data_IF_785870227050
#
_entry.id   IF_785870227050
#
_cell.length_a   1.000
_cell.length_b   1.000
_cell.length_c   1.000
_cell.angle_alpha   90.00
_cell.angle_beta   90.00
_cell.angle_gamma   90.00
#
_symmetry.space_group_name_H-M   'P 1'
#
loop_
_entity.id
_entity.type
_entity.pdbx_description
1 polymer ?
#
# COMPACT_ATOMS: atom_id res chain seq x y z
N UNK A 1 7.14 25.43 9.35
CA UNK A 1 6.10 24.85 9.13
C UNK A 1 6.96 23.66 9.71
N UNK A 2 6.06 22.86 10.44
CA UNK A 2 5.88 21.72 10.53
C UNK A 2 5.84 20.25 9.97
N UNK A 3 6.72 19.67 9.35
CA UNK A 3 6.28 18.93 8.80
C UNK A 3 6.32 16.99 9.38
N UNK A 4 5.81 16.27 8.23
CA UNK A 4 5.90 14.69 8.98
C UNK A 4 6.07 13.66 8.07
N UNK A 5 5.80 12.75 8.45
CA UNK A 5 5.17 11.42 7.64
C UNK A 5 4.19 10.60 8.29
N UNK A 6 3.39 10.14 7.29
CA UNK A 6 2.03 9.59 7.71
C UNK A 6 1.97 8.24 7.16
N UNK A 7 1.70 6.80 7.46
CA UNK A 7 1.24 6.04 7.24
C UNK A 7 -0.31 5.74 8.04
N UNK A 8 -1.11 4.88 6.69
CA UNK A 8 -2.30 4.67 6.97
C UNK A 8 -2.60 3.59 6.69
N UNK A 9 -3.41 2.25 7.09
CA UNK A 9 -4.60 1.43 6.44
C UNK A 9 -5.77 1.61 7.09
N UNK A 10 -6.24 1.13 5.99
CA UNK A 10 -7.98 1.42 5.85
C UNK A 10 -8.24 -0.29 5.44
N UNK A 11 -9.13 -0.63 6.01
CA UNK A 11 -10.21 -1.73 5.52
C UNK A 11 -11.57 -1.32 5.06
N UNK A 12 -11.98 -1.76 3.96
CA UNK A 12 -13.43 -2.06 4.25
C UNK A 12 -14.37 -3.31 4.32
N UNK A 13 -15.75 -3.30 4.48
CA UNK A 13 -16.29 -4.69 4.66
C UNK A 13 -16.15 -4.97 3.66
N UNK A 14 -15.83 -5.27 2.78
CA UNK A 14 -16.10 -5.87 1.49
C UNK A 14 -14.32 -6.60 1.31
N UNK A 15 -13.69 -6.93 2.34
CA UNK A 15 -12.35 -7.05 1.90
C UNK A 15 -11.31 -6.72 1.00
N UNK A 16 -11.50 -5.06 1.05
CA UNK A 16 -10.92 -4.18 0.37
C UNK A 16 -10.41 -3.13 1.22
N UNK A 17 -8.75 -3.28 0.81
CA UNK A 17 -7.92 -2.62 1.78
C UNK A 17 -7.18 -1.18 0.94
N UNK A 18 -6.62 -0.32 1.29
CA UNK A 18 -5.86 0.75 1.39
C UNK A 18 -5.08 0.91 1.89
N UNK A 19 -3.41 1.21 1.47
CA UNK A 19 -2.32 1.06 2.43
C UNK A 19 -1.49 2.59 2.00
N UNK A 20 -1.40 3.30 2.69
CA UNK A 20 -0.75 5.09 2.37
C UNK A 20 0.15 5.37 3.29
N UNK A 21 1.31 5.38 2.73
CA UNK A 21 2.33 6.22 3.14
C UNK A 21 2.76 7.92 2.46
N UNK A 22 2.61 8.50 3.67
CA UNK A 22 3.01 10.23 3.04
C UNK A 22 3.55 11.27 3.61
N UNK A 23 3.88 12.41 3.23
CA UNK A 23 4.34 13.50 3.81
C UNK A 23 3.06 14.88 3.88
N UNK A 24 3.65 14.94 5.49
CA UNK A 24 2.04 15.90 5.56
C UNK A 24 2.61 17.24 6.13
N UNK A 25 2.18 18.25 6.39
CA UNK A 25 2.65 19.40 6.92
C UNK A 25 1.54 19.78 7.56
N UNK A 26 1.91 20.69 9.00
CA UNK A 26 0.37 21.12 9.88
C UNK A 26 0.19 22.37 9.19
N UNK A 27 -1.48 22.72 9.25
CA UNK A 27 -1.34 23.78 8.02
C UNK A 27 -2.10 24.63 9.53
N UNK A 28 -3.00 25.89 8.62
CA UNK A 28 -3.60 26.97 9.79
C UNK A 28 -5.08 26.46 10.32
N UNK A 29 -5.50 26.96 11.38
CA UNK A 29 -6.21 26.67 11.75
C UNK A 29 -7.54 27.21 10.79
N UNK A 30 -7.48 27.96 10.06
CA UNK A 30 -8.68 27.78 9.34
C UNK A 30 -9.40 26.58 8.17
N UNK A 31 -8.23 25.74 8.59
CA UNK A 31 -8.86 24.49 7.49
C UNK A 31 -9.86 23.65 9.05
N UNK A 32 -9.55 24.17 9.59
CA UNK A 32 -10.28 23.02 10.69
C UNK A 32 -11.89 23.48 10.46
N UNK A 33 -12.02 24.45 9.96
CA UNK A 33 -13.78 24.93 9.42
C UNK A 33 -13.96 24.24 8.17
N UNK A 34 -12.56 23.74 7.02
CA UNK A 34 -13.08 23.16 6.10
C UNK A 34 -13.40 21.99 6.68
N UNK A 35 -12.84 21.31 7.25
CA UNK A 35 -12.58 19.93 7.29
C UNK A 35 -13.67 19.25 8.08
N UNK A 36 -14.10 19.85 9.21
CA UNK A 36 -15.70 20.31 9.96
C UNK A 36 -16.91 20.41 9.20
N UNK A 37 -16.68 21.57 7.74
CA UNK A 37 -17.82 21.76 6.73
C UNK A 37 -17.87 20.09 6.28
N UNK A 38 -17.21 19.49 5.76
CA UNK A 38 -17.08 17.96 5.13
C UNK A 38 -17.44 17.12 5.61
N UNK A 39 -17.71 17.11 7.11
CA UNK A 39 -17.32 15.84 8.11
C UNK A 39 -18.48 16.71 9.25
N UNK A 40 -19.80 16.64 8.77
CA UNK A 40 -20.72 17.36 9.68
C UNK A 40 -21.33 16.49 10.92
N UNK A 41 -20.77 15.19 11.50
CA UNK A 41 -21.04 14.67 12.34
C UNK A 41 -19.55 15.18 13.56
N UNK A 42 -18.50 15.63 12.76
CA UNK A 42 -17.36 16.31 13.93
C UNK A 42 -18.01 17.40 14.93
N UNK A 43 -18.55 17.71 14.22
CA UNK A 43 -19.40 19.10 15.27
C UNK A 43 -20.45 18.37 16.05
N UNK A 44 -20.57 17.27 16.47
CA UNK A 44 -21.53 16.45 17.77
C UNK A 44 -20.61 16.11 18.60
N UNK A 45 -19.01 15.60 18.34
CA UNK A 45 -18.17 15.61 18.97
C UNK A 45 -17.22 16.88 19.30
N UNK A 46 -17.18 17.56 18.55
CA UNK A 46 -16.31 18.93 19.03
C UNK A 46 -17.59 20.07 19.10
N UNK A 47 -18.01 20.23 19.48
CA UNK A 47 -19.07 21.24 19.62
C UNK A 47 -18.45 22.91 19.85
N UNK A 48 -18.71 24.03 18.83
CA UNK A 48 -18.63 25.05 19.05
C UNK A 48 -16.68 25.08 18.97
N UNK A 49 -16.34 26.42 19.58
CA UNK A 49 -14.94 26.32 20.37
C UNK A 49 -14.19 25.42 20.31
N UNK A 50 -14.64 24.39 20.84
CA UNK A 50 -13.68 23.11 20.64
C UNK A 50 -13.12 22.13 20.08
N UNK A 51 -13.84 22.35 18.88
CA UNK A 51 -12.85 21.88 17.52
C UNK A 51 -11.05 22.45 17.17
N UNK A 52 -10.99 23.77 17.58
CA UNK A 52 -9.58 24.23 17.18
C UNK A 52 -8.58 23.90 18.62
N UNK A 53 -9.21 22.64 19.52
CA UNK A 53 -7.94 22.27 20.05
C UNK A 53 -7.28 21.12 18.94
N UNK A 54 -8.01 21.08 17.52
CA UNK A 54 -7.38 19.97 16.77
C UNK A 54 -6.84 20.99 15.81
N UNK A 55 -5.62 20.24 15.15
CA UNK A 55 -4.60 20.50 14.49
C UNK A 55 -5.24 20.01 12.66
N UNK A 56 -5.25 20.78 11.70
CA UNK A 56 -4.92 20.12 10.55
C UNK A 56 -4.08 20.20 9.42
N UNK A 57 -3.74 19.06 9.33
CA UNK A 57 -2.67 18.70 8.27
C UNK A 57 -2.77 18.76 7.04
N UNK A 58 -2.20 18.70 6.11
CA UNK A 58 -2.02 18.57 4.72
C UNK A 58 -1.24 17.86 4.18
N UNK A 59 -1.50 16.38 3.84
CA UNK A 59 -1.08 15.26 2.89
C UNK A 59 -0.43 15.98 1.88
N UNK A 60 0.53 16.05 1.44
CA UNK A 60 1.09 17.02 0.34
C UNK A 60 1.46 16.11 -0.69
N UNK A 61 2.18 14.92 -0.78
CA UNK A 61 3.10 13.82 -1.17
C UNK A 61 2.72 12.53 -0.90
N UNK A 62 2.66 11.53 -1.58
CA UNK A 62 2.62 10.49 -1.16
C UNK A 62 2.43 9.35 -1.90
N UNK A 63 2.22 7.84 -1.65
CA UNK A 63 2.11 6.60 -2.45
C UNK A 63 1.70 5.59 -1.68
N UNK A 64 1.10 5.06 -2.89
CA UNK A 64 0.13 3.67 -1.59
C UNK A 64 -0.21 2.57 -2.73
N UNK A 65 -1.20 1.82 -2.25
CA UNK A 65 -1.74 0.70 -3.06
C UNK A 65 -3.16 0.21 -2.39
N UNK A 66 -3.72 -0.24 -3.25
CA UNK A 66 -5.07 -0.75 -3.16
C UNK A 66 -5.01 -2.61 -3.36
N UNK A 67 -5.96 -2.89 -2.50
CA UNK A 67 -5.86 -4.06 -2.50
C UNK A 67 -7.56 -5.00 -2.63
N UNK A 68 -7.60 -5.48 -3.70
CA UNK A 68 -9.10 -6.17 -3.29
C UNK A 68 -8.57 -8.19 -3.14
N UNK A 69 -9.03 -8.39 -2.15
CA UNK A 69 -9.21 -10.03 -2.01
C UNK A 69 -10.30 -10.61 -2.02
N UNK A 70 -11.40 -9.94 -2.86
CA UNK A 70 -12.99 -10.28 -3.15
C UNK A 70 -12.53 -11.79 -4.35
N UNK A 71 -12.09 -10.89 -5.24
CA UNK A 71 -11.73 -11.71 -6.46
C UNK A 71 -10.63 -12.84 -6.44
N UNK A 72 -10.97 -13.69 -7.06
CA UNK A 72 -9.76 -14.43 -7.65
C UNK A 72 -9.21 -13.96 -9.00
N UNK A 73 -7.70 -13.35 -9.57
CA UNK A 73 -7.20 -13.57 -8.66
C UNK A 73 -7.40 -12.78 -8.04
N UNK A 74 -6.65 -12.53 -6.70
CA UNK A 74 -6.20 -10.92 -6.08
C UNK A 74 -6.28 -9.65 -7.08
N UNK A 75 -6.32 -8.71 -6.72
CA UNK A 75 -5.71 -7.45 -7.08
C UNK A 75 -5.34 -6.52 -6.36
N UNK A 76 -4.10 -6.22 -7.11
CA UNK A 76 -3.46 -4.23 -6.44
C UNK A 76 -3.38 -3.80 -7.31
N UNK A 77 -3.49 -2.61 -6.78
CA UNK A 77 -2.91 -1.49 -7.91
C UNK A 77 -2.70 -0.62 -7.11
N UNK A 78 -1.28 0.22 -7.61
CA UNK A 78 -0.57 1.38 -6.76
C UNK A 78 -0.58 2.50 -7.14
N UNK A 79 -0.83 3.75 -6.61
CA UNK A 79 -0.82 5.44 -7.09
C UNK A 79 0.42 5.91 -5.91
N UNK A 80 0.67 6.87 -6.89
CA UNK A 80 1.68 8.45 -6.37
C UNK A 80 0.83 9.54 -6.89
N UNK A 81 1.15 10.62 -5.93
CA UNK A 81 0.69 11.88 -6.46
C UNK A 81 1.74 12.77 -4.95
N UNK A 82 1.87 13.72 -6.07
CA UNK A 82 2.60 15.49 -5.26
C UNK A 82 4.11 15.19 -5.32
N UNK A 83 4.35 13.83 -6.28
CA UNK A 83 5.75 14.52 -6.94
C UNK A 83 6.77 12.95 -6.10
N UNK A 84 5.92 12.02 -5.63
CA UNK A 84 6.52 11.27 -5.09
C UNK A 84 6.25 9.93 -6.14
N UNK A 85 6.66 8.65 -5.87
CA UNK A 85 6.48 7.79 -7.04
C UNK A 85 6.15 6.14 -6.38
N UNK A 86 5.22 5.51 -7.27
CA UNK A 86 5.05 4.53 -6.96
C UNK A 86 6.20 3.45 -6.51
N UNK A 87 5.87 2.45 -5.29
CA UNK A 87 6.28 1.58 -5.60
C UNK A 87 5.79 0.06 -5.25
N UNK A 88 6.39 -0.96 -5.57
CA UNK A 88 5.99 -2.23 -6.22
C UNK A 88 6.74 -3.11 -4.25
N UNK A 89 6.04 -3.22 -3.59
CA UNK A 89 6.57 -3.85 -2.67
C UNK A 89 6.15 -5.74 -2.88
N UNK A 90 6.73 -6.73 -2.29
CA UNK A 90 6.77 -7.70 -3.06
C UNK A 90 7.76 -8.54 -2.98
N UNK A 91 7.83 -9.55 -4.02
CA UNK A 91 9.29 -10.08 -4.51
C UNK A 91 9.22 -9.66 -5.88
N UNK A 92 10.61 -10.15 -6.04
CA UNK A 92 11.50 -10.58 -7.56
C UNK A 92 12.11 -11.87 -8.07
N UNK A 93 12.50 -11.99 -9.15
CA UNK A 93 13.21 -13.21 -9.02
C UNK A 93 14.49 -12.91 -9.89
N UNK A 94 15.47 -13.21 -9.34
CA UNK A 94 16.72 -12.70 -9.62
C UNK A 94 17.11 -13.72 -11.08
N UNK A 95 18.41 -12.95 -11.39
CA UNK A 95 19.28 -14.04 -12.58
C UNK A 95 19.65 -15.53 -12.25
N UNK A 96 19.97 -15.36 -10.61
CA UNK A 96 20.40 -16.89 -10.29
C UNK A 96 19.27 -17.81 -10.27
N UNK A 97 17.81 -17.60 -11.25
CA UNK A 97 16.71 -18.26 -11.09
C UNK A 97 17.31 -19.34 -12.09
N UNK A 98 17.15 -20.79 -11.68
CA UNK A 98 17.67 -21.78 -12.35
C UNK A 98 16.29 -22.64 -13.28
N UNK A 99 14.85 -21.75 -13.42
CA UNK A 99 14.00 -22.23 -14.17
C UNK A 99 13.22 -23.67 -13.80
N UNK A 100 13.29 -23.76 -12.22
CA UNK A 100 13.10 -25.11 -11.30
C UNK A 100 11.33 -25.08 -11.57
N UNK A 101 10.64 -24.09 -10.96
CA UNK A 101 9.12 -23.85 -11.45
C UNK A 101 9.05 -23.86 -10.27
N UNK A 102 9.54 -24.33 -8.85
CA UNK A 102 9.42 -24.52 -7.24
C UNK A 102 8.55 -23.67 -7.10
N UNK A 103 8.87 -22.30 -7.51
CA UNK A 103 8.22 -21.21 -6.96
C UNK A 103 6.72 -20.81 -7.22
N UNK A 104 6.26 -21.06 -8.74
CA UNK A 104 5.44 -21.01 -9.09
C UNK A 104 4.05 -22.32 -8.64
N UNK A 105 5.13 -23.65 -8.32
CA UNK A 105 4.32 -24.52 -7.91
C UNK A 105 3.94 -24.12 -6.47
N UNK A 106 4.24 -23.26 -5.95
CA UNK A 106 4.26 -22.99 -4.09
C UNK A 106 3.09 -21.84 -4.24
N UNK A 107 3.08 -21.26 -5.40
CA UNK A 107 2.13 -19.83 -5.29
C UNK A 107 0.81 -20.06 -5.11
N UNK A 108 -0.05 -19.56 -4.64
CA UNK A 108 -1.32 -19.79 -3.63
C UNK A 108 -2.07 -19.01 -4.55
N UNK A 109 -1.88 -18.12 -5.26
CA UNK A 109 -2.06 -16.82 -6.28
C UNK A 109 -2.18 -17.34 -8.01
N UNK A 110 -1.19 -18.36 -8.43
CA UNK A 110 -0.67 -18.64 -9.35
C UNK A 110 -0.20 -18.04 -10.28
N UNK A 111 0.38 -16.60 -9.75
CA UNK A 111 0.95 -15.35 -10.13
C UNK A 111 2.15 -15.86 -11.22
N UNK A 112 2.64 -16.49 -11.03
CA UNK A 112 4.13 -17.11 -11.58
C UNK A 112 4.26 -17.68 -12.65
N UNK A 113 4.69 -16.52 -13.47
CA UNK A 113 4.63 -17.64 -14.95
C UNK A 113 6.40 -18.00 -15.43
N UNK A 114 6.01 -19.08 -16.02
CA UNK A 114 7.73 -19.00 -16.55
C UNK A 114 8.42 -19.09 -17.39
N UNK A 115 9.60 -18.64 -17.16
CA UNK A 115 10.62 -17.94 -17.78
C UNK A 115 12.08 -18.24 -17.39
N UNK A 116 13.28 -17.63 -17.68
CA UNK A 116 14.48 -17.53 -17.06
C UNK A 116 15.28 -16.18 -16.95
N UNK A 117 14.16 -15.41 -15.90
CA UNK A 117 14.10 -16.02 -14.38
C UNK A 117 12.76 -16.01 -14.57
N UNK A 118 11.50 -16.57 -13.55
CA UNK A 118 10.56 -16.63 -13.47
C UNK A 118 10.25 -15.53 -13.30
N UNK A 119 8.78 -15.04 -13.94
CA UNK A 119 8.36 -13.66 -13.74
C UNK A 119 6.86 -13.86 -12.76
N UNK A 120 7.12 -13.31 -11.19
CA UNK A 120 5.96 -12.63 -10.42
C UNK A 120 5.15 -11.55 -10.94
N UNK A 121 3.91 -12.13 -11.57
CA UNK A 121 2.94 -11.29 -12.07
C UNK A 121 2.25 -10.27 -10.10
N UNK A 122 2.77 -9.25 -10.26
CA UNK A 122 3.07 -8.14 -8.71
C UNK A 122 1.22 -7.57 -8.72
N UNK A 123 0.42 -7.67 -9.27
CA UNK A 123 -0.96 -6.90 -9.49
C UNK A 123 -1.77 -8.63 -8.79
N UNK A 124 -1.22 -9.67 -9.27
CA UNK A 124 -1.74 -10.90 -8.23
C UNK A 124 -1.05 -11.38 -7.04
N UNK A 125 -0.19 -10.55 -6.96
CA UNK A 125 0.82 -11.16 -6.11
C UNK A 125 0.28 -10.77 -4.24
N UNK A 126 -0.01 -11.86 -2.90
CA UNK A 126 -0.44 -11.21 -2.29
C UNK A 126 0.72 -11.15 -0.70
N UNK A 127 2.38 -11.27 -1.58
CA UNK A 127 3.30 -10.97 -0.95
C UNK A 127 3.70 -11.53 0.07
N UNK A 128 3.67 -13.22 0.44
CA UNK A 128 3.40 -14.17 1.04
C UNK A 128 4.38 -14.64 1.58
N UNK A 129 5.18 -14.60 0.62
CA UNK A 129 6.89 -15.14 0.83
C UNK A 129 7.25 -16.56 0.02
N UNK A 130 6.10 -17.40 -0.10
CA UNK A 130 6.30 -18.87 0.12
C UNK A 130 6.81 -19.25 -1.04
N UNK A 131 7.25 -18.08 -2.38
CA UNK A 131 8.00 -18.59 -3.62
C UNK A 131 9.42 -18.70 -3.06
N UNK A 132 9.94 -17.72 -2.21
CA UNK A 132 11.21 -17.47 -1.60
C UNK A 132 11.33 -18.50 -0.45
N UNK A 133 10.57 -19.15 0.19
CA UNK A 133 10.57 -20.19 0.94
C UNK A 133 11.08 -21.40 -0.23
N UNK A 134 10.54 -21.76 -1.09
CA UNK A 134 10.43 -22.91 -2.00
C UNK A 134 11.25 -23.08 -3.01
N UNK A 135 12.57 -21.75 -2.91
CA UNK A 135 13.59 -21.77 -4.05
C UNK A 135 14.36 -22.45 -4.06
N UNK A 136 15.27 -23.51 -4.52
CA UNK A 136 16.24 -24.02 -4.21
C UNK A 136 17.36 -23.53 -4.79
N UNK A 137 17.66 -22.04 -5.24
CA UNK A 137 18.55 -21.08 -5.78
C UNK A 137 18.79 -20.31 -5.16
N UNK A 138 17.86 -19.89 -4.19
CA UNK A 138 17.77 -18.69 -3.43
C UNK A 138 17.70 -17.58 -4.37
N UNK A 139 16.89 -17.38 -5.33
CA UNK A 139 16.86 -16.99 -6.33
C UNK A 139 15.78 -15.67 -6.53
N UNK A 140 15.31 -15.83 -4.73
CA UNK A 140 13.82 -14.69 -4.60
C UNK A 140 13.92 -13.86 -3.47
N UNK A 141 13.78 -12.60 -4.03
CA UNK A 141 14.40 -11.67 -2.98
C UNK A 141 13.05 -10.57 -2.70
N UNK A 142 13.45 -10.53 -1.61
CA UNK A 142 12.25 -9.17 -1.17
C UNK A 142 12.66 -7.47 -1.94
N UNK A 143 11.78 -7.00 -2.48
CA UNK A 143 11.82 -5.65 -3.10
C UNK A 143 12.44 -4.90 -2.19
N UNK A 144 11.46 -4.40 -0.83
CA UNK A 144 11.68 -3.85 0.27
C UNK A 144 11.69 -4.84 1.54
N UNK A 145 12.95 -4.64 2.30
CA UNK A 145 12.99 -5.44 3.66
C UNK A 145 12.30 -4.87 4.95
#
# INVERSE_FOLDING_TARGET
>A
VETGEIALAAMCPDCQSLKFTGKLRVVDKSWVDKVFAQNPGMNEVYPGESRYILDAFHIYAGHGEWFDLLHYPISRETFAYGGDTEEHNGFVIQDACIGCGACASACPQKCITPGTPYVINWAHCLQCGRCAEACPADAVRRLHP
#
